data_IF_130780987265
#
_entry.id   IF_130780987265
#
_cell.length_a   1.000
_cell.length_b   1.000
_cell.length_c   1.000
_cell.angle_alpha   90.00
_cell.angle_beta   90.00
_cell.angle_gamma   90.00
#
_symmetry.space_group_name_H-M   'P 1'
#
loop_
_entity.id
_entity.type
_entity.pdbx_description
1 polymer ?
#
# COMPACT_ATOMS: atom_id res chain seq x y z
N UNK A 1 -5.22 44.92 6.46
CA UNK A 1 -5.11 43.62 7.05
C UNK A 1 -5.81 42.42 6.94
N UNK A 2 -7.17 42.85 7.14
CA UNK A 2 -8.39 42.12 6.54
C UNK A 2 -7.82 41.72 4.56
N UNK A 3 -7.90 42.73 3.91
CA UNK A 3 -7.82 42.31 3.09
C UNK A 3 -6.61 41.53 2.43
N UNK A 4 -5.41 41.25 2.90
CA UNK A 4 -4.52 40.25 2.70
C UNK A 4 -4.80 39.22 3.27
N UNK A 5 -5.49 39.10 4.24
CA UNK A 5 -6.05 37.44 4.84
C UNK A 5 -7.29 37.62 3.51
N UNK A 6 -7.95 38.29 2.92
CA UNK A 6 -8.57 38.01 2.09
C UNK A 6 -8.48 37.65 1.19
N UNK A 7 -6.88 37.91 0.77
CA UNK A 7 -6.35 37.85 -0.79
C UNK A 7 -5.56 36.44 -0.48
N UNK A 8 -4.86 36.17 0.09
CA UNK A 8 -4.31 35.05 0.19
C UNK A 8 -5.02 33.57 0.26
N UNK A 9 -5.79 33.82 1.22
CA UNK A 9 -7.28 32.91 1.28
C UNK A 9 -7.82 32.31 -0.29
N UNK A 10 -7.74 33.53 -1.34
CA UNK A 10 -8.58 33.07 -2.35
C UNK A 10 -7.32 32.46 -3.11
N UNK A 11 -6.37 33.12 -3.04
CA UNK A 11 -4.98 32.36 -3.75
C UNK A 11 -4.90 31.02 -2.83
N UNK A 12 -5.59 30.00 -1.88
CA UNK A 12 -5.76 28.88 -1.63
C UNK A 12 -6.32 28.11 -2.25
N UNK A 13 -7.40 28.75 -2.55
CA UNK A 13 -8.86 28.44 -3.00
C UNK A 13 -8.42 27.36 -4.73
N UNK A 14 -7.46 28.47 -5.23
CA UNK A 14 -7.40 28.47 -6.80
C UNK A 14 -6.55 27.35 -6.81
N UNK A 15 -5.73 26.92 -5.99
CA UNK A 15 -4.62 26.54 -6.30
C UNK A 15 -4.82 24.88 -6.22
N UNK A 16 -5.97 23.99 -6.18
CA UNK A 16 -6.68 22.72 -6.32
C UNK A 16 -6.68 22.05 -7.29
N UNK A 17 -6.84 22.81 -8.40
CA UNK A 17 -7.10 22.08 -9.90
C UNK A 17 -5.75 21.36 -10.46
N UNK A 18 -4.55 21.82 -9.94
CA UNK A 18 -2.83 21.04 -10.88
C UNK A 18 -3.35 19.55 -10.25
N UNK A 19 -3.85 18.92 -10.67
CA UNK A 19 -3.80 17.51 -10.24
C UNK A 19 -5.29 16.76 -11.05
N UNK A 20 -4.96 17.01 -12.81
CA UNK A 20 -5.37 16.62 -13.36
C UNK A 20 -4.67 16.31 -14.87
N UNK A 21 -3.55 15.65 -15.40
CA UNK A 21 -3.04 15.68 -16.82
C UNK A 21 -4.52 15.45 -17.53
N UNK A 22 -4.64 16.31 -18.34
CA UNK A 22 -6.04 16.28 -18.74
C UNK A 22 -5.66 16.21 -19.92
N UNK A 23 -4.96 15.94 -20.97
CA UNK A 23 -5.32 15.72 -22.11
C UNK A 23 -3.23 14.95 -22.87
N UNK A 24 -3.05 13.94 -22.07
CA UNK A 24 -2.26 13.16 -22.55
C UNK A 24 -2.89 12.39 -23.81
N UNK A 25 -2.46 12.16 -25.12
CA UNK A 25 -2.95 11.91 -26.01
C UNK A 25 -3.11 10.24 -25.11
N UNK A 26 -4.19 9.10 -25.55
CA UNK A 26 -4.04 8.34 -24.76
C UNK A 26 -2.80 7.27 -25.29
N UNK A 27 -2.17 6.98 -24.34
CA UNK A 27 -0.87 5.99 -24.51
C UNK A 27 -1.48 5.18 -24.62
N UNK A 28 -1.47 4.07 -25.23
CA UNK A 28 -1.57 2.90 -25.53
C UNK A 28 -1.88 1.92 -24.24
N UNK A 29 -2.77 2.04 -23.47
CA UNK A 29 -2.62 1.03 -22.06
C UNK A 29 -2.21 -0.29 -22.54
N UNK A 30 -1.62 -0.80 -21.25
CA UNK A 30 -1.03 -2.07 -21.60
C UNK A 30 -2.52 -2.90 -21.77
N UNK A 31 -3.19 -3.54 -22.63
CA UNK A 31 -4.33 -4.07 -22.25
C UNK A 31 -4.42 -5.41 -21.09
N UNK A 32 -3.52 -6.11 -20.95
CA UNK A 32 -3.05 -6.54 -19.24
C UNK A 32 -3.72 -5.56 -18.09
N UNK A 33 -2.59 -4.44 -18.00
CA UNK A 33 -3.08 -3.41 -16.97
C UNK A 33 -4.29 -3.50 -17.11
N UNK A 34 -4.90 -3.01 -18.05
CA UNK A 34 -6.53 -2.77 -17.75
C UNK A 34 -7.74 -3.86 -17.32
N UNK A 35 -7.12 -5.23 -17.53
CA UNK A 35 -8.23 -6.29 -17.73
C UNK A 35 -7.34 -6.46 -16.04
N UNK A 36 -6.30 -6.13 -15.90
CA UNK A 36 -5.82 -6.41 -14.44
C UNK A 36 -6.74 -5.25 -13.41
N UNK A 37 -6.75 -4.40 -13.82
CA UNK A 37 -7.60 -3.17 -12.90
C UNK A 37 -9.10 -3.56 -12.84
N UNK A 38 -9.71 -3.92 -13.96
CA UNK A 38 -11.12 -4.32 -14.08
C UNK A 38 -11.21 -5.34 -13.23
N UNK A 39 -10.64 -6.35 -13.36
CA UNK A 39 -10.28 -7.94 -12.30
C UNK A 39 -11.04 -7.69 -11.01
N UNK A 40 -9.35 -6.44 -10.67
CA UNK A 40 -9.83 -6.33 -9.10
C UNK A 40 -10.54 -5.39 -8.71
N UNK A 41 -10.94 -4.57 -9.38
CA UNK A 41 -12.57 -3.96 -9.03
C UNK A 41 -13.70 -4.58 -8.66
N UNK A 42 -13.56 -5.69 -9.99
CA UNK A 42 -14.74 -6.47 -10.07
C UNK A 42 -15.08 -7.40 -9.12
N UNK A 43 -13.60 -7.53 -8.66
CA UNK A 43 -13.67 -8.45 -7.42
C UNK A 43 -14.46 -10.20 -7.36
N UNK A 44 -14.15 -10.09 -8.63
CA UNK A 44 -14.15 -11.39 -9.48
C UNK A 44 -13.71 -12.46 -8.92
N UNK A 45 -11.96 -12.35 -8.94
CA UNK A 45 -11.40 -13.15 -8.34
C UNK A 45 -11.19 -13.74 -6.67
N UNK A 46 -11.60 -12.63 -5.92
CA UNK A 46 -11.87 -12.56 -4.71
C UNK A 46 -11.80 -13.99 -4.27
N UNK A 47 -11.17 -14.62 -3.27
CA UNK A 47 -11.60 -15.82 -2.80
C UNK A 47 -12.82 -16.24 -2.35
N UNK A 48 -13.59 -17.39 -2.15
CA UNK A 48 -14.98 -18.00 -2.12
C UNK A 48 -14.63 -18.09 -0.44
N UNK A 49 -13.57 -18.30 0.68
CA UNK A 49 -13.16 -18.46 1.66
C UNK A 49 -13.00 -17.46 2.23
N UNK A 50 -13.47 -15.97 3.05
CA UNK A 50 -12.99 -15.05 3.53
C UNK A 50 -12.60 -14.93 5.03
N UNK A 51 -11.07 -14.94 4.67
CA UNK A 51 -10.25 -15.20 6.60
C UNK A 51 -10.47 -13.69 7.13
N UNK A 52 -11.67 -13.47 7.69
CA UNK A 52 -12.22 -13.06 8.86
C UNK A 52 -11.68 -12.89 10.53
N UNK A 53 -10.31 -12.16 10.48
CA UNK A 53 -10.44 -12.27 11.98
C UNK A 53 -11.14 -11.55 12.68
N UNK A 54 -11.24 -12.47 13.77
CA UNK A 54 -12.48 -11.73 15.17
C UNK A 54 -11.60 -9.96 16.07
N UNK A 55 -11.93 -9.42 16.57
CA UNK A 55 -11.72 -8.12 17.17
C UNK A 55 -9.94 -8.41 18.05
N UNK A 56 -10.55 -9.51 18.35
CA UNK A 56 -9.42 -10.36 19.55
C UNK A 56 -8.20 -10.30 19.04
N UNK A 57 -8.04 -11.04 17.41
CA UNK A 57 -7.02 -11.63 16.63
C UNK A 57 -6.83 -10.38 15.95
N UNK A 58 -7.06 -9.33 15.52
CA UNK A 58 -6.92 -7.82 15.07
C UNK A 58 -6.15 -7.37 16.41
N UNK A 59 -6.62 -7.43 17.32
CA UNK A 59 -5.90 -6.44 18.94
C UNK A 59 -4.73 -7.34 18.96
N UNK A 60 -4.11 -8.39 18.89
CA UNK A 60 -3.32 -9.54 19.21
C UNK A 60 -2.21 -9.18 17.85
N UNK A 61 -2.59 -9.01 16.62
CA UNK A 61 -1.82 -8.88 15.44
C UNK A 61 -0.88 -7.72 15.83
N UNK A 62 -2.09 -6.40 16.24
CA UNK A 62 -1.57 -5.27 16.08
C UNK A 62 -0.34 -4.83 17.47
N UNK A 63 -0.85 -5.94 18.68
CA UNK A 63 0.04 -5.59 19.75
C UNK A 63 1.11 -6.13 19.22
N UNK A 64 1.54 -7.67 18.24
CA UNK A 64 2.90 -7.62 17.91
C UNK A 64 3.23 -7.09 16.80
N UNK A 65 2.84 -6.56 16.16
CA UNK A 65 3.21 -5.36 15.27
C UNK A 65 4.16 -4.12 16.24
N UNK A 66 3.10 -3.76 17.13
CA UNK A 66 3.93 -2.56 17.91
C UNK A 66 5.12 -3.34 18.49
N UNK A 67 5.03 -4.56 19.16
CA UNK A 67 6.11 -5.33 19.71
C UNK A 67 7.44 -5.40 19.15
N UNK A 68 7.04 -5.82 17.43
CA UNK A 68 8.49 -5.63 16.55
C UNK A 68 9.59 -4.39 16.54
N UNK A 69 8.99 -3.08 16.94
CA UNK A 69 9.95 -2.32 17.02
C UNK A 69 10.38 -2.04 18.47
N UNK A 70 10.71 -2.81 19.52
CA UNK A 70 11.48 -3.22 20.63
C UNK A 70 12.68 -3.85 20.40
N UNK A 71 12.20 -4.38 19.53
CA UNK A 71 13.67 -5.20 18.60
C UNK A 71 14.32 -4.46 18.04
N UNK A 72 15.86 -4.20 18.32
CA UNK A 72 16.69 -3.75 17.26
C UNK A 72 17.36 -4.42 15.95
N UNK A 73 17.27 -3.93 14.80
CA UNK A 73 17.39 -4.95 13.82
C UNK A 73 19.45 -4.90 14.46
N UNK A 74 19.97 -6.11 14.18
CA UNK A 74 20.99 -6.71 14.31
C UNK A 74 21.98 -6.64 13.16
N UNK A 75 23.05 -5.78 13.58
CA UNK A 75 24.07 -5.62 12.71
C UNK A 75 24.15 -6.35 11.04
N UNK A 76 23.93 -7.60 11.96
CA UNK A 76 24.48 -8.97 11.13
C UNK A 76 23.79 -10.38 11.27
N UNK A 77 23.11 -10.59 10.48
CA UNK A 77 22.02 -12.07 10.58
C UNK A 77 22.88 -12.97 10.41
N UNK A 78 23.09 -14.15 11.31
CA UNK A 78 23.62 -15.19 11.41
C UNK A 78 23.46 -16.36 9.95
N UNK A 79 24.32 -16.43 9.03
CA UNK A 79 23.96 -17.02 7.51
C UNK A 79 23.47 -18.69 8.28
N UNK A 80 23.55 -18.86 8.98
CA UNK A 80 23.28 -20.40 9.11
C UNK A 80 21.84 -20.41 10.19
N UNK A 81 21.35 -19.23 10.49
CA UNK A 81 20.09 -18.72 11.20
C UNK A 81 19.09 -19.40 10.18
N UNK A 82 19.04 -19.15 8.74
CA UNK A 82 17.70 -19.42 7.71
C UNK A 82 17.84 -20.89 7.72
N UNK A 83 17.09 -21.56 7.95
CA UNK A 83 16.89 -22.94 7.66
C UNK A 83 17.84 -24.03 6.91
N UNK A 84 18.36 -24.53 7.57
CA UNK A 84 19.16 -25.95 6.71
C UNK A 84 18.29 -26.48 5.72
N UNK A 85 18.69 -25.87 4.30
CA UNK A 85 17.79 -27.08 3.68
C UNK A 85 18.81 -28.07 2.65
N UNK A 86 18.60 -29.73 3.01
CA UNK A 86 19.09 -30.59 2.28
C UNK A 86 18.41 -30.81 1.21
N UNK A 87 19.71 -30.53 0.40
CA UNK A 87 19.28 -31.29 -0.96
C UNK A 87 19.61 -32.54 -0.81
N UNK A 88 18.97 -33.53 -1.10
CA UNK A 88 19.15 -34.65 -1.21
C UNK A 88 19.32 -34.64 -2.62
N UNK A 89 20.65 -34.86 -3.03
CA UNK A 89 20.73 -35.18 -4.87
C UNK A 89 20.95 -36.17 -4.48
N UNK A 90 20.57 -36.62 -6.08
CA UNK A 90 20.25 -38.28 -6.65
C UNK A 90 20.96 -39.15 -6.47
#
# INVERSE_FOLDING_TARGET
MKSMIIGGMVILLVASDAWADGDQPPVARPKLTETWLQLQASGKAASPTPQSNTPLERDLSLQRWLETYQYKIPEHYEQEAGGSFSSKGK
#
